data_IF_424910078761
#
_entry.id   IF_424910078761
#
_cell.length_a   1.000
_cell.length_b   1.000
_cell.length_c   1.000
_cell.angle_alpha   90.00
_cell.angle_beta   90.00
_cell.angle_gamma   90.00
#
_symmetry.space_group_name_H-M   'P 1'
#
loop_
_entity.id
_entity.type
_entity.pdbx_description
1 polymer ?
#
# COMPACT_ATOMS: atom_id res chain seq x y z
N UNK A 1 -49.95 -3.64 -56.72
CA UNK A 1 -50.10 -3.84 -54.83
C UNK A 1 -49.45 -2.84 -54.68
N UNK A 2 -50.12 -1.58 -54.20
CA UNK A 2 -50.99 -1.03 -53.59
C UNK A 2 -50.29 -0.67 -52.02
N UNK A 3 -49.83 0.67 -51.98
CA UNK A 3 -50.25 1.06 -50.49
C UNK A 3 -49.82 0.95 -49.58
N UNK A 4 -48.97 1.93 -48.88
CA UNK A 4 -49.73 2.78 -47.73
C UNK A 4 -48.17 3.05 -47.39
N UNK A 5 -48.22 4.10 -45.98
CA UNK A 5 -48.33 5.23 -45.78
C UNK A 5 -47.33 6.20 -45.51
N UNK A 6 -47.64 6.98 -45.50
CA UNK A 6 -46.59 8.25 -45.10
C UNK A 6 -47.36 8.72 -43.65
N UNK A 7 -46.16 8.88 -42.98
CA UNK A 7 -46.49 9.56 -41.65
C UNK A 7 -45.03 10.78 -41.37
N UNK A 8 -45.40 12.15 -41.48
CA UNK A 8 -44.05 13.31 -41.17
C UNK A 8 -44.73 13.80 -39.69
N UNK A 9 -43.65 13.64 -39.30
CA UNK A 9 -43.38 14.48 -38.20
C UNK A 9 -42.37 16.20 -38.56
N UNK A 10 -42.38 17.13 -38.72
CA UNK A 10 -41.58 18.63 -38.45
C UNK A 10 -40.21 18.41 -37.93
N UNK A 11 -39.55 18.92 -38.69
CA UNK A 11 -38.19 19.61 -38.23
C UNK A 11 -38.34 20.87 -37.20
N UNK A 12 -37.92 20.39 -35.71
CA UNK A 12 -37.95 21.63 -34.62
C UNK A 12 -37.07 22.74 -35.56
N UNK A 13 -37.28 23.92 -35.54
CA UNK A 13 -36.56 25.20 -35.73
C UNK A 13 -35.50 25.07 -35.08
N UNK A 14 -34.39 25.52 -35.24
CA UNK A 14 -33.84 25.74 -34.41
C UNK A 14 -32.94 26.87 -34.08
N UNK A 15 -33.76 26.91 -32.82
CA UNK A 15 -33.08 28.48 -31.88
C UNK A 15 -32.09 28.44 -31.92
N UNK A 16 -31.14 29.61 -32.31
CA UNK A 16 -29.52 29.71 -32.21
C UNK A 16 -29.84 30.21 -30.35
N UNK A 17 -29.72 29.45 -29.53
CA UNK A 17 -29.53 29.73 -28.45
C UNK A 17 -28.01 30.40 -28.44
N UNK A 18 -27.74 31.71 -28.26
CA UNK A 18 -26.61 32.18 -27.27
C UNK A 18 -25.33 31.45 -26.94
N UNK A 19 -23.83 31.79 -26.78
CA UNK A 19 -23.05 30.93 -26.50
C UNK A 19 -23.47 31.14 -24.97
N UNK A 20 -24.03 30.23 -24.13
CA UNK A 20 -23.96 30.15 -22.51
C UNK A 20 -22.37 29.78 -22.11
N UNK A 21 -21.92 30.74 -21.71
CA UNK A 21 -20.70 30.76 -21.37
C UNK A 21 -20.66 29.41 -20.33
N UNK A 22 -20.37 28.26 -20.53
CA UNK A 22 -19.71 27.24 -19.28
C UNK A 22 -18.98 28.13 -18.53
N UNK A 23 -19.16 28.80 -17.13
CA UNK A 23 -18.42 28.79 -16.05
C UNK A 23 -16.51 28.26 -16.44
N UNK A 24 -15.66 28.54 -16.02
CA UNK A 24 -14.27 28.13 -16.45
C UNK A 24 -14.47 26.92 -15.37
N UNK A 25 -14.04 25.84 -15.78
CA UNK A 25 -14.14 24.79 -15.07
C UNK A 25 -13.35 24.67 -13.60
N UNK A 26 -13.74 25.33 -12.54
CA UNK A 26 -13.01 25.71 -11.65
C UNK A 26 -12.90 24.23 -10.56
N UNK A 27 -12.37 23.26 -11.16
CA UNK A 27 -11.89 21.82 -10.12
C UNK A 27 -10.39 22.47 -9.63
N UNK A 28 -10.83 22.12 -8.39
CA UNK A 28 -9.96 22.22 -6.93
C UNK A 28 -8.57 21.16 -7.90
N UNK A 29 -7.74 21.51 -7.33
CA UNK A 29 -6.31 19.79 -7.68
C UNK A 29 -5.34 20.17 -6.33
N UNK A 30 -5.04 19.19 -5.99
CA UNK A 30 -4.59 19.08 -4.86
C UNK A 30 -3.25 17.09 -4.94
N UNK A 31 -2.42 17.64 -4.73
CA UNK A 31 -1.15 16.47 -4.45
C UNK A 31 -1.64 16.20 -2.64
N UNK A 32 -1.94 14.83 -2.57
CA UNK A 32 -1.79 14.20 -1.43
C UNK A 32 -0.56 13.66 -1.41
N UNK A 33 0.26 12.84 -0.33
CA UNK A 33 1.04 12.36 0.28
C UNK A 33 1.46 12.22 1.56
N UNK A 34 1.79 10.89 2.00
CA UNK A 34 2.10 11.01 3.59
C UNK A 34 2.99 9.81 3.62
N UNK A 35 3.65 9.64 4.94
CA UNK A 35 4.62 8.43 5.35
C UNK A 35 6.09 8.70 4.06
N UNK A 36 6.58 10.12 4.42
CA UNK A 36 7.69 10.04 3.03
C UNK A 36 9.01 9.69 3.89
N UNK A 37 9.01 10.02 5.43
CA UNK A 37 9.53 9.55 6.09
C UNK A 37 11.43 10.05 5.74
N UNK A 38 11.86 11.28 5.15
CA UNK A 38 12.82 11.86 4.85
C UNK A 38 14.01 11.40 5.98
N UNK A 39 15.41 10.79 4.65
CA UNK A 39 16.12 9.81 5.86
C UNK A 39 16.17 8.59 5.77
N UNK A 40 15.15 8.04 5.36
CA UNK A 40 15.10 6.63 4.48
C UNK A 40 15.66 6.41 3.50
N UNK A 41 15.80 5.31 2.98
CA UNK A 41 15.57 4.67 1.16
C UNK A 41 15.39 3.70 0.91
N UNK A 42 15.24 3.10 0.32
CA UNK A 42 14.57 1.71 0.07
C UNK A 42 15.08 0.61 0.21
N UNK A 43 14.61 -0.59 0.91
CA UNK A 43 15.74 -1.28 1.22
C UNK A 43 15.96 -2.73 -0.11
N UNK A 44 17.18 -2.17 -0.59
CA UNK A 44 17.40 -3.20 -1.63
C UNK A 44 18.08 -5.11 -0.92
N UNK A 45 18.12 -5.90 -1.69
CA UNK A 45 18.53 -7.17 -1.75
C UNK A 45 20.28 -7.21 -1.33
N UNK A 46 20.96 -7.51 -0.86
CA UNK A 46 22.61 -7.66 -0.56
C UNK A 46 23.11 -8.13 -1.74
N UNK A 47 24.06 -7.10 -2.52
CA UNK A 47 24.87 -7.61 -2.90
C UNK A 47 24.24 -6.48 -4.48
N UNK A 48 23.20 -6.39 -4.54
CA UNK A 48 22.37 -5.54 -5.77
C UNK A 48 22.40 -4.02 -5.59
N UNK A 49 23.42 -3.65 -6.89
CA UNK A 49 23.30 -2.36 -7.36
C UNK A 49 22.70 -2.08 -8.04
N UNK A 50 21.49 -1.15 -7.76
CA UNK A 50 20.64 -0.51 -8.56
C UNK A 50 21.50 0.65 -8.78
N UNK A 51 21.85 1.33 -9.75
CA UNK A 51 22.19 3.16 -9.73
C UNK A 51 20.56 3.96 -9.61
N UNK A 52 20.90 4.69 -9.15
CA UNK A 52 20.01 5.65 -8.95
C UNK A 52 19.58 6.47 -7.32
N UNK A 53 18.99 7.69 -7.13
CA UNK A 53 18.58 7.72 -5.79
C UNK A 53 16.88 7.46 -5.64
N UNK A 54 17.11 6.38 -4.59
CA UNK A 54 16.28 5.67 -4.14
C UNK A 54 15.81 6.17 -2.54
N UNK A 55 16.55 7.00 -2.52
CA UNK A 55 15.65 7.87 -1.06
C UNK A 55 14.52 8.45 -0.81
N UNK A 56 14.03 8.44 0.38
CA UNK A 56 12.67 9.38 0.42
C UNK A 56 13.39 11.41 -0.08
N UNK A 57 14.52 11.46 0.02
CA UNK A 57 14.71 13.03 -0.50
C UNK A 57 14.59 13.00 -1.64
N UNK A 58 15.18 11.96 -2.89
CA UNK A 58 14.43 12.23 -4.17
C UNK A 58 13.16 11.68 -4.68
N UNK A 59 12.61 11.00 -3.70
CA UNK A 59 11.02 10.52 -3.78
C UNK A 59 10.08 12.50 -3.44
N UNK A 60 10.56 12.72 -2.86
CA UNK A 60 10.23 14.30 -2.26
C UNK A 60 10.41 15.11 -3.28
N UNK A 61 11.73 15.34 -3.84
CA UNK A 61 11.56 16.16 -5.13
C UNK A 61 11.07 15.74 -6.16
N UNK A 62 10.74 14.70 -6.46
CA UNK A 62 9.84 14.00 -7.97
C UNK A 62 8.08 14.10 -7.06
N UNK A 63 7.45 14.25 -6.01
CA UNK A 63 6.76 14.87 -5.43
C UNK A 63 6.33 16.49 -5.29
N UNK A 64 7.35 16.98 -5.54
CA UNK A 64 7.39 18.97 -5.70
C UNK A 64 7.57 18.83 -7.04
N UNK A 65 8.31 17.94 -7.91
CA UNK A 65 8.36 18.35 -9.43
C UNK A 65 6.66 17.98 -9.78
N UNK A 66 6.00 16.75 -9.81
CA UNK A 66 4.69 16.56 -9.67
C UNK A 66 3.71 17.63 -9.73
N UNK A 67 3.95 18.40 -8.27
CA UNK A 67 2.73 19.31 -7.56
C UNK A 67 3.32 20.86 -9.17
N UNK A 68 4.35 20.69 -9.02
CA UNK A 68 4.60 21.77 -9.89
C UNK A 68 4.18 21.28 -11.47
N UNK A 69 4.52 20.80 -12.13
CA UNK A 69 4.05 20.49 -13.50
C UNK A 69 2.47 19.89 -13.61
N UNK A 70 1.86 19.73 -12.58
CA UNK A 70 0.11 19.72 -12.50
C UNK A 70 0.11 21.49 -12.12
N UNK A 71 0.26 22.08 -11.61
CA UNK A 71 0.08 23.37 -11.34
C UNK A 71 -1.40 23.30 -10.11
N UNK A 72 -1.04 22.45 -9.19
CA UNK A 72 -1.93 22.14 -8.35
C UNK A 72 -2.07 23.02 -7.38
N UNK A 73 -3.52 23.29 -6.55
CA UNK A 73 -3.87 24.26 -5.65
C UNK A 73 -3.53 24.03 -4.40
N UNK A 74 -2.85 22.83 -4.05
CA UNK A 74 -2.60 22.72 -2.48
C UNK A 74 -1.55 21.29 -2.74
N UNK A 75 -0.59 21.62 -1.70
CA UNK A 75 0.06 19.82 -1.20
C UNK A 75 -0.81 19.72 0.36
N UNK A 76 -0.92 18.67 0.23
CA UNK A 76 -1.62 17.84 1.66
C UNK A 76 -0.38 16.86 1.62
N UNK A 77 0.16 17.24 3.02
CA UNK A 77 0.74 15.96 3.99
C UNK A 77 0.17 14.92 5.28
N UNK A 78 -0.36 14.26 5.23
CA UNK A 78 -1.08 13.84 6.55
C UNK A 78 -0.03 12.76 7.40
N UNK A 79 0.96 13.53 7.23
CA UNK A 79 2.08 13.11 8.47
C UNK A 79 3.52 12.60 8.28
N UNK A 80 4.18 12.00 9.02
CA UNK A 80 5.12 11.05 8.70
C UNK A 80 6.51 11.54 7.42
N UNK A 81 6.22 12.95 7.23
CA UNK A 81 7.24 13.46 6.46
C UNK A 81 8.57 13.09 7.28
N UNK A 82 9.11 13.04 8.39
CA UNK A 82 10.44 13.54 8.64
C UNK A 82 10.84 12.25 9.25
N UNK A 83 11.98 11.75 8.85
CA UNK A 83 12.37 10.57 9.90
C UNK A 83 12.98 10.59 11.45
N UNK A 84 12.54 10.27 12.49
CA UNK A 84 12.70 10.40 14.67
C UNK A 84 14.14 10.34 14.21
N UNK A 85 15.02 9.25 13.30
CA UNK A 85 16.62 9.55 13.21
C UNK A 85 17.50 10.59 12.76
N UNK A 86 16.76 11.04 12.18
CA UNK A 86 17.43 11.95 11.21
C UNK A 86 16.97 13.66 11.20
N UNK A 87 17.14 14.20 12.41
CA UNK A 87 16.54 14.92 12.92
C UNK A 87 16.43 16.54 12.29
N UNK A 88 17.84 16.53 12.01
CA UNK A 88 17.91 18.06 11.80
C UNK A 88 19.19 18.05 10.08
N UNK A 89 20.16 17.14 9.81
CA UNK A 89 20.53 17.30 8.90
C UNK A 89 20.32 16.87 7.37
N UNK A 90 20.17 15.45 7.45
CA UNK A 90 19.54 14.96 6.30
C UNK A 90 18.03 15.53 5.65
N UNK A 91 17.28 15.99 6.16
CA UNK A 91 15.96 16.48 6.16
C UNK A 91 15.64 17.73 5.45
N UNK A 92 16.44 18.68 6.58
CA UNK A 92 16.14 20.12 6.30
C UNK A 92 16.27 20.48 4.96
N UNK A 93 17.64 20.73 4.42
CA UNK A 93 17.95 20.65 3.21
C UNK A 93 16.93 20.40 2.41
N UNK A 94 16.74 19.38 1.85
CA UNK A 94 15.58 18.61 1.35
C UNK A 94 14.16 19.62 0.98
N UNK A 95 14.39 19.76 2.00
CA UNK A 95 12.79 19.90 2.86
C UNK A 95 12.28 21.09 2.31
N UNK A 96 13.66 22.16 2.95
CA UNK A 96 13.48 23.38 2.92
C UNK A 96 13.75 24.17 1.35
N UNK A 97 14.18 23.39 0.41
CA UNK A 97 14.44 23.21 -0.85
C UNK A 97 13.27 22.67 -1.60
N UNK A 98 12.66 22.06 -1.45
CA UNK A 98 11.29 21.90 -2.05
C UNK A 98 10.25 22.49 -1.55
N UNK A 99 10.33 22.71 -0.35
CA UNK A 99 8.94 24.03 0.31
C UNK A 99 9.08 25.28 -0.71
N UNK A 100 10.59 25.71 -0.99
CA UNK A 100 10.84 27.01 -1.54
C UNK A 100 10.10 26.96 -3.01
N UNK A 101 10.70 25.95 -3.49
CA UNK A 101 9.94 25.98 -4.96
C UNK A 101 8.52 25.95 -5.26
N UNK A 102 7.72 25.82 -4.04
CA UNK A 102 6.33 25.55 -3.95
C UNK A 102 6.27 27.21 -3.54
N UNK A 103 6.30 27.40 -2.96
CA UNK A 103 6.32 29.04 -2.50
C UNK A 103 6.77 29.96 -3.31
N UNK A 104 7.77 29.87 -4.23
CA UNK A 104 7.61 30.58 -5.49
C UNK A 104 6.53 29.92 -6.51
N UNK A 105 6.28 28.95 -6.50
CA UNK A 105 4.87 29.03 -7.51
C UNK A 105 3.46 29.24 -6.76
N UNK A 106 3.72 30.27 -5.66
CA UNK A 106 2.11 30.48 -4.97
C UNK A 106 1.30 28.74 -4.60
N UNK A 107 2.11 27.81 -4.36
CA UNK A 107 1.74 26.37 -3.74
C UNK A 107 1.56 26.39 -2.33
N UNK A 108 0.57 26.66 -1.60
CA UNK A 108 0.33 26.22 -0.27
C UNK A 108 0.86 24.62 0.19
N UNK A 109 1.29 24.57 1.16
CA UNK A 109 1.57 22.95 1.83
C UNK A 109 1.17 23.22 3.12
N UNK A 110 0.00 22.48 3.35
CA UNK A 110 -0.18 21.97 4.51
C UNK A 110 0.23 20.37 4.90
N UNK A 111 0.45 20.32 6.36
CA UNK A 111 1.33 18.99 6.85
C UNK A 111 0.54 18.91 8.42
N UNK A 112 0.09 17.84 9.07
CA UNK A 112 0.31 17.58 10.34
C UNK A 112 1.65 16.58 10.53
N UNK A 113 1.66 16.15 11.79
CA UNK A 113 3.31 15.31 12.23
C UNK A 113 1.88 14.07 12.12
N UNK A 114 3.16 12.74 12.39
CA UNK A 114 2.35 11.68 12.46
C UNK A 114 3.15 10.96 13.59
N UNK A 115 2.84 10.17 13.59
CA UNK A 115 3.66 9.56 15.36
C UNK A 115 5.07 9.20 15.23
N UNK A 116 5.25 9.39 13.99
CA UNK A 116 7.16 9.19 14.13
C UNK A 116 7.51 10.89 13.71
N UNK A 117 6.96 11.41 13.33
CA UNK A 117 7.68 13.06 13.29
C UNK A 117 7.27 14.05 14.47
N UNK A 118 6.06 13.49 15.36
CA UNK A 118 5.62 14.46 16.47
C UNK A 118 5.98 15.56 17.13
N UNK A 119 7.62 15.57 17.43
CA UNK A 119 8.58 16.29 17.97
C UNK A 119 8.96 16.79 17.09
N UNK A 120 9.52 16.24 15.83
CA UNK A 120 10.68 16.97 14.83
C UNK A 120 10.18 17.50 14.11
N UNK A 121 8.97 17.38 13.60
CA UNK A 121 8.19 17.67 12.71
C UNK A 121 7.96 19.31 12.98
N UNK A 122 7.31 19.63 14.55
CA UNK A 122 6.98 20.93 14.97
C UNK A 122 8.27 21.67 14.85
N UNK A 123 9.23 21.07 15.12
CA UNK A 123 10.93 21.97 15.22
C UNK A 123 10.97 22.88 14.29
N UNK A 124 10.85 21.35 13.37
CA UNK A 124 11.42 22.01 11.90
C UNK A 124 10.46 23.19 11.21
N UNK A 125 8.82 23.00 11.09
CA UNK A 125 8.36 24.00 10.83
C UNK A 125 8.48 25.19 11.17
N UNK A 126 9.10 25.40 12.57
CA UNK A 126 9.40 26.69 13.26
C UNK A 126 10.61 27.80 12.32
N UNK A 127 11.41 27.03 11.86
CA UNK A 127 12.67 27.08 11.15
C UNK A 127 12.51 27.31 9.15
N UNK A 128 11.02 26.93 9.10
CA UNK A 128 10.67 27.74 7.65
C UNK A 128 9.75 29.10 7.38
N UNK A 129 10.12 30.19 8.35
CA UNK A 129 9.39 31.31 8.61
C UNK A 129 9.54 31.92 6.84
N UNK A 130 8.48 32.29 6.19
CA UNK A 130 8.05 32.80 5.28
C UNK A 130 8.11 32.09 3.56
N UNK A 131 8.09 30.84 4.10
CA UNK A 131 7.39 29.69 2.97
C UNK A 131 5.97 29.62 3.75
N UNK A 132 5.09 29.06 2.27
CA UNK A 132 4.05 28.73 2.46
C UNK A 132 3.89 27.18 2.99
N UNK A 133 4.14 26.77 3.89
CA UNK A 133 4.03 25.69 4.89
C UNK A 133 3.67 26.02 6.13
N UNK A 134 2.23 25.51 6.35
CA UNK A 134 1.19 25.71 7.77
C UNK A 134 1.66 24.57 7.92
N UNK A 135 2.03 23.98 9.31
CA UNK A 135 1.53 22.83 10.52
C UNK A 135 0.49 23.08 11.23
N UNK A 136 -0.63 21.89 10.87
CA UNK A 136 -1.62 21.95 11.66
C UNK A 136 -1.62 20.99 12.38
N UNK A 137 -2.54 21.39 13.79
CA UNK A 137 -3.06 20.12 14.40
C UNK A 137 -2.26 20.08 15.49
N UNK A 138 -1.35 21.13 16.17
CA UNK A 138 -0.03 20.89 16.91
C UNK A 138 -0.46 20.72 18.67
N UNK A 139 0.43 19.55 19.58
CA UNK A 139 0.01 19.14 20.08
C UNK A 139 -1.64 18.43 20.69
N UNK A 140 -2.01 17.89 19.68
CA UNK A 140 -3.34 16.90 19.61
C UNK A 140 -4.43 17.83 19.85
N UNK A 141 -4.30 19.29 19.33
CA UNK A 141 -5.78 19.69 18.95
C UNK A 141 -5.66 20.23 17.62
N UNK A 142 -6.79 19.71 17.44
CA UNK A 142 -7.44 20.66 15.73
C UNK A 142 -7.36 22.06 15.26
N UNK A 143 -6.71 22.18 14.29
CA UNK A 143 -6.76 23.42 13.52
C UNK A 143 -7.22 24.09 12.01
N UNK A 144 -7.32 24.77 11.74
CA UNK A 144 -8.26 24.80 10.12
C UNK A 144 -7.55 25.86 9.37
N UNK A 145 -7.69 25.96 8.44
CA UNK A 145 -7.26 26.47 7.08
C UNK A 145 -7.88 27.27 6.11
N UNK A 146 -8.98 28.17 5.75
CA UNK A 146 -9.53 28.53 4.85
C UNK A 146 -8.78 28.83 3.57
N UNK A 147 -9.25 28.30 1.83
CA UNK A 147 -8.53 28.84 0.58
C UNK A 147 -10.25 29.22 -0.20
N UNK A 148 -9.98 30.29 -0.21
CA UNK A 148 -10.66 30.75 -1.69
C UNK A 148 -10.50 30.45 -2.95
N UNK A 149 -11.59 29.71 -3.98
CA UNK A 149 -11.16 29.69 -4.82
C UNK A 149 -12.52 29.69 -5.40
N UNK A 150 -12.50 30.76 -6.43
CA UNK A 150 -13.74 31.58 -7.04
C UNK A 150 -14.98 31.53 -6.25
N UNK A 151 -16.19 31.26 -5.98
CA UNK A 151 -17.13 30.94 -5.08
C UNK A 151 -17.17 29.82 -4.39
N UNK A 152 -16.30 29.03 -4.21
CA UNK A 152 -15.94 28.10 -3.40
C UNK A 152 -14.71 28.36 -2.46
N UNK A 153 -15.03 27.97 -1.35
CA UNK A 153 -14.72 27.98 0.22
C UNK A 153 -13.65 26.78 0.49
N UNK A 154 -12.74 26.50 0.71
CA UNK A 154 -12.24 25.32 1.23
C UNK A 154 -11.92 25.08 2.53
N UNK A 155 -12.44 24.77 3.40
CA UNK A 155 -11.45 24.37 4.96
C UNK A 155 -10.78 23.37 4.67
N UNK A 156 -9.69 23.57 5.14
CA UNK A 156 -8.75 22.33 5.72
C UNK A 156 -8.67 22.33 7.38
N UNK A 157 -8.76 20.97 8.04
CA UNK A 157 -8.95 20.77 9.13
C UNK A 157 -8.01 19.64 9.66
N UNK A 158 -6.79 19.67 10.46
CA UNK A 158 -5.54 18.99 10.64
C UNK A 158 -5.50 18.44 12.44
N UNK A 159 -5.02 17.36 12.67
CA UNK A 159 -4.45 17.09 13.84
C UNK A 159 -3.52 16.30 13.74
N UNK A 160 -2.39 16.70 14.63
CA UNK A 160 -0.98 16.10 14.72
C UNK A 160 -0.93 15.24 15.81
N UNK A 161 0.21 14.43 16.18
CA UNK A 161 0.23 13.29 17.17
C UNK A 161 0.98 14.58 18.08
N UNK A 162 0.15 14.58 19.57
CA UNK A 162 1.19 14.92 20.31
C UNK A 162 2.14 14.20 21.09
N UNK A 163 1.94 12.85 21.35
CA UNK A 163 2.87 11.61 21.25
C UNK A 163 3.21 10.30 20.00
N UNK A 164 4.65 10.22 20.52
CA UNK A 164 4.21 8.52 19.98
C UNK A 164 3.24 7.79 19.82
N UNK A 165 2.58 7.58 20.44
CA UNK A 165 1.31 6.72 21.17
C UNK A 165 0.21 7.51 21.63
N UNK A 166 -0.97 7.02 20.61
CA UNK A 166 -2.55 7.47 20.95
C UNK A 166 -3.17 6.46 21.01
N UNK A 167 -3.71 5.88 21.99
CA UNK A 167 -4.55 5.05 21.99
C UNK A 167 -6.25 5.37 21.82
N UNK A 168 -6.35 6.90 21.47
CA UNK A 168 -7.68 7.74 21.43
C UNK A 168 -8.19 7.90 19.85
N UNK A 169 -9.25 8.02 19.47
CA UNK A 169 -9.64 8.63 18.37
C UNK A 169 -9.96 10.14 18.20
N UNK A 170 -9.51 10.87 17.19
CA UNK A 170 -9.60 12.21 17.54
C UNK A 170 -11.01 12.89 17.07
N UNK A 171 -11.04 12.29 15.82
CA UNK A 171 -12.24 12.43 15.34
C UNK A 171 -13.48 12.82 15.93
N UNK A 172 -14.15 12.41 17.34
CA UNK A 172 -15.05 13.05 18.11
C UNK A 172 -14.66 14.22 18.77
N UNK A 173 -13.57 15.03 18.87
CA UNK A 173 -13.51 16.48 19.14
C UNK A 173 -12.83 17.12 17.51
N UNK A 174 -13.62 17.25 16.74
CA UNK A 174 -13.02 17.39 15.48
C UNK A 174 -14.06 19.21 15.36
N UNK A 175 -13.78 20.02 15.31
CA UNK A 175 -14.64 21.57 15.83
C UNK A 175 -15.44 21.54 14.26
N UNK A 176 -16.83 22.07 14.71
CA UNK A 176 -17.60 22.76 13.32
C UNK A 176 -17.09 22.99 12.28
N UNK A 177 -17.53 23.14 11.50
CA UNK A 177 -17.07 24.01 9.94
C UNK A 177 -17.21 25.26 10.21
N UNK A 178 -15.95 26.29 9.70
CA UNK A 178 -15.86 27.26 9.93
C UNK A 178 -17.36 28.08 8.80
N UNK A 179 -17.52 29.09 9.25
CA UNK A 179 -18.54 30.21 8.71
C UNK A 179 -17.86 30.36 7.01
N UNK A 180 -19.31 29.79 6.26
CA UNK A 180 -19.11 29.96 4.61
C UNK A 180 -18.00 29.23 4.20
N UNK A 181 -17.62 27.98 4.82
CA UNK A 181 -17.09 26.64 4.16
C UNK A 181 -17.93 25.96 3.21
N UNK A 182 -17.63 25.68 2.01
CA UNK A 182 -18.57 25.10 1.04
C UNK A 182 -17.29 23.32 1.03
N UNK A 183 -16.64 23.59 1.18
CA UNK A 183 -15.39 22.13 1.18
C UNK A 183 -14.65 22.06 2.18
N UNK A 184 -14.62 20.74 2.72
CA UNK A 184 -13.81 20.47 4.10
C UNK A 184 -13.33 18.75 3.45
N UNK A 185 -11.98 19.31 3.73
CA UNK A 185 -11.11 18.04 3.69
C UNK A 185 -9.99 17.68 4.93
N UNK A 186 -10.37 16.45 5.76
CA UNK A 186 -10.05 16.31 6.78
C UNK A 186 -8.54 15.94 6.89
N UNK A 187 -7.76 16.21 7.70
CA UNK A 187 -6.39 15.78 7.40
C UNK A 187 -6.06 14.75 9.18
N UNK A 188 -5.80 13.63 8.80
CA UNK A 188 -5.51 12.42 10.28
C UNK A 188 -4.19 11.66 9.80
N UNK A 189 -3.68 11.08 10.87
CA UNK A 189 -2.42 10.23 10.46
C UNK A 189 -3.18 9.01 11.59
N UNK A 190 -3.09 7.94 11.30
CA UNK A 190 -3.05 6.91 12.39
C UNK A 190 -4.09 5.44 11.62
N UNK A 191 -4.71 4.44 12.59
CA UNK A 191 -4.81 2.82 11.97
C UNK A 191 -6.18 3.14 11.66
N UNK A 192 -6.37 3.44 10.48
CA UNK A 192 -7.78 3.57 9.56
C UNK A 192 -7.71 2.26 9.49
N UNK A 193 -9.87 1.91 9.65
CA UNK A 193 -10.36 0.87 9.98
C UNK A 193 -10.28 0.15 11.45
N UNK A 194 -9.66 0.74 12.61
CA UNK A 194 -9.20 -0.20 13.90
C UNK A 194 -10.20 1.04 14.64
N UNK A 195 -10.18 -0.06 15.93
CA UNK A 195 -11.45 0.31 16.80
C UNK A 195 -10.68 0.54 17.89
N UNK A 196 -9.29 0.11 18.25
CA UNK A 196 -8.14 0.61 18.99
C UNK A 196 -7.30 0.09 18.75
N UNK A 197 -6.12 0.62 18.74
CA UNK A 197 -4.66 0.56 18.94
C UNK A 197 -3.69 1.63 18.98
N UNK A 198 -2.10 1.66 19.10
CA UNK A 198 -1.52 2.48 19.55
C UNK A 198 -1.41 3.64 18.71
N UNK A 199 -1.87 3.59 18.15
CA UNK A 199 -0.91 4.45 16.77
C UNK A 199 -2.83 5.33 16.07
N UNK A 200 -3.36 6.22 17.10
CA UNK A 200 -4.62 6.28 16.90
C UNK A 200 -5.71 5.74 16.28
N UNK A 201 -6.26 5.09 16.58
CA UNK A 201 -7.41 4.16 16.55
C UNK A 201 -8.34 5.06 15.21
N UNK A 202 -8.50 4.92 14.22
CA UNK A 202 -9.94 5.63 13.31
C UNK A 202 -10.64 4.76 12.38
N UNK A 203 -11.70 4.58 13.33
CA UNK A 203 -12.87 3.47 12.96
C UNK A 203 -13.38 4.23 12.17
N UNK A 204 -13.56 3.68 10.34
CA UNK A 204 -14.47 3.90 9.06
C UNK A 204 -15.47 4.63 9.45
N UNK A 205 -16.27 3.70 10.11
CA UNK A 205 -17.44 4.92 10.62
C UNK A 205 -17.54 5.90 11.28
N UNK A 206 -16.85 6.13 11.86
CA UNK A 206 -16.81 7.73 12.37
C UNK A 206 -16.30 8.65 11.47
N UNK A 207 -15.29 8.06 10.37
CA UNK A 207 -15.03 9.33 9.51
C UNK A 207 -15.79 9.50 8.02
N UNK A 208 -16.64 8.46 7.97
CA UNK A 208 -17.57 8.33 7.22
C UNK A 208 -18.70 9.49 7.76
N UNK A 209 -19.31 9.20 9.07
CA UNK A 209 -19.81 9.95 9.61
C UNK A 209 -19.63 11.58 10.36
N UNK A 210 -17.87 12.11 9.55
CA UNK A 210 -18.15 13.23 10.42
C UNK A 210 -18.59 14.53 9.33
N UNK A 211 -18.00 15.82 9.59
CA UNK A 211 -18.56 16.58 9.00
C UNK A 211 -17.54 16.78 8.25
N UNK A 212 -17.00 16.34 7.22
CA UNK A 212 -15.97 16.31 6.06
C UNK A 212 -16.44 16.11 5.25
N UNK A 213 -15.93 16.10 3.61
CA UNK A 213 -16.31 15.43 2.70
C UNK A 213 -15.52 14.64 2.10
N UNK A 214 -13.99 14.91 2.68
CA UNK A 214 -12.88 13.59 1.94
C UNK A 214 -11.95 13.88 2.95
N UNK A 215 -11.03 12.53 3.67
CA UNK A 215 -10.64 12.37 4.21
C UNK A 215 -9.10 12.17 3.59
N UNK A 216 -7.78 12.94 3.62
CA UNK A 216 -6.73 12.00 3.55
C UNK A 216 -6.09 11.65 5.09
N UNK A 217 -5.91 10.44 4.97
CA UNK A 217 -4.98 9.84 6.53
C UNK A 217 -4.01 8.93 6.22
N UNK A 218 -2.56 9.35 6.99
CA UNK A 218 -1.48 8.68 6.78
C UNK A 218 -1.32 7.84 8.13
N UNK A 219 -0.26 6.75 7.12
CA UNK A 219 -0.16 5.97 8.55
C UNK A 219 0.69 4.60 7.92
N UNK A 220 -0.12 3.82 7.33
CA UNK A 220 -0.45 3.15 6.33
C UNK A 220 0.75 3.20 4.57
N UNK A 221 1.28 2.86 4.86
CA UNK A 221 2.67 2.83 3.20
C UNK A 221 1.88 1.89 2.33
N UNK A 222 1.04 1.15 2.41
CA UNK A 222 0.54 0.89 1.36
C UNK A 222 -0.72 1.90 0.93
N UNK A 223 -0.77 1.86 -0.33
CA UNK A 223 -1.83 3.06 -0.78
C UNK A 223 -3.11 2.86 -1.16
N UNK A 224 -4.53 3.69 -0.62
CA UNK A 224 -5.90 2.86 -1.09
C UNK A 224 -6.84 3.70 -0.97
N UNK A 225 -7.49 3.88 -1.92
CA UNK A 225 -8.73 5.16 -2.17
C UNK A 225 -9.75 4.40 -1.97
N UNK A 226 -10.66 4.62 -1.16
CA UNK A 226 -12.07 4.78 -0.57
C UNK A 226 -13.27 5.90 -1.26
N UNK A 227 -13.53 5.66 -2.99
CA UNK A 227 -14.62 7.08 -2.82
C UNK A 227 -15.91 7.27 -2.14
N UNK A 228 -16.00 8.67 -2.51
CA UNK A 228 -17.60 8.86 -1.39
C UNK A 228 -18.36 8.48 -2.26
N UNK A 229 -19.36 7.72 -1.11
CA UNK A 229 -20.88 6.88 -1.25
C UNK A 229 -21.80 7.23 -0.45
N UNK A 230 -22.39 8.28 -1.88
CA UNK A 230 -23.90 9.02 -0.73
C UNK A 230 -23.11 10.18 -0.09
N UNK A 231 -23.77 10.57 1.41
CA UNK A 231 -23.25 11.08 2.37
C UNK A 231 -21.96 10.37 2.99
N UNK A 232 -21.72 9.77 2.79
CA UNK A 232 -20.27 9.13 3.00
C UNK A 232 -19.10 9.34 3.11
N UNK A 233 -18.60 10.19 3.56
CA UNK A 233 -17.23 10.60 2.93
C UNK A 233 -16.14 9.83 2.31
N UNK A 234 -15.71 10.54 1.46
CA UNK A 234 -14.11 9.59 0.65
C UNK A 234 -13.28 9.38 1.71
N UNK A 235 -12.47 8.57 1.70
CA UNK A 235 -11.12 8.19 2.28
C UNK A 235 -9.94 8.01 1.47
N UNK A 236 -8.92 8.61 1.28
CA UNK A 236 -7.56 8.56 1.04
C UNK A 236 -6.39 8.24 1.83
N UNK A 237 -5.84 7.27 2.01
CA UNK A 237 -4.60 6.62 2.29
C UNK A 237 -3.67 7.21 1.50
N UNK A 238 -3.09 7.81 1.33
CA UNK A 238 -1.53 7.77 0.31
C UNK A 238 -0.45 6.90 0.02
N UNK A 239 -0.20 6.25 1.06
CA UNK A 239 1.27 5.50 1.27
C UNK A 239 1.81 6.15 1.19
N UNK A 240 3.69 6.04 1.16
CA UNK A 240 4.17 6.12 1.03
C UNK A 240 4.60 6.43 -0.38
N UNK A 241 5.59 8.11 -0.80
CA UNK A 241 5.29 8.27 -2.58
C UNK A 241 6.81 7.20 -2.57
N UNK A 242 7.78 6.34 -1.81
CA UNK A 242 8.83 5.71 -2.48
C UNK A 242 8.61 4.17 -1.48
N UNK A 243 8.79 3.16 -2.32
CA UNK A 243 8.51 2.21 -1.83
C UNK A 243 10.10 1.90 -0.23
N UNK A 244 9.70 2.31 1.11
CA UNK A 244 10.83 2.02 1.60
C UNK A 244 11.41 0.67 2.01
N UNK A 245 10.36 -0.37 2.30
CA UNK A 245 10.47 -1.65 2.64
C UNK A 245 10.04 -2.75 1.95
N UNK A 246 10.46 -3.76 2.30
CA UNK A 246 9.59 -4.65 1.27
C UNK A 246 8.16 -5.42 1.64
N UNK A 247 7.75 -4.93 2.91
CA UNK A 247 6.47 -4.78 3.17
C UNK A 247 5.23 -3.90 2.44
N UNK A 248 6.10 -2.94 1.64
CA UNK A 248 5.29 -1.94 0.93
C UNK A 248 5.02 -2.54 -0.43
N UNK A 249 4.46 -3.43 -0.43
CA UNK A 249 3.91 -3.87 -1.98
C UNK A 249 3.07 -3.09 -2.86
N UNK A 250 3.66 -3.10 -4.08
CA UNK A 250 2.34 -2.24 -5.00
C UNK A 250 3.37 -0.99 -5.78
N UNK A 251 2.12 -0.63 -6.68
CA UNK A 251 3.00 0.87 -7.00
C UNK A 251 2.35 1.64 -6.06
N UNK A 252 3.65 3.03 -5.87
CA UNK A 252 3.45 3.42 -4.88
C UNK A 252 4.03 5.51 -5.09
N UNK A 253 3.30 6.72 -4.71
CA UNK A 253 4.07 7.73 -5.29
C UNK A 253 2.65 8.41 -4.58
N UNK A 254 2.45 9.90 -4.55
CA UNK A 254 1.58 11.11 -4.19
C UNK A 254 0.16 10.52 -5.44
N UNK A 255 -0.64 11.07 -4.55
CA UNK A 255 -1.99 11.16 -5.18
C UNK A 255 -2.50 12.56 -5.75
N UNK A 256 -2.75 12.52 -7.04
CA UNK A 256 -3.61 13.56 -7.52
C UNK A 256 -5.10 13.75 -7.02
N UNK A 257 -5.41 14.93 -6.40
CA UNK A 257 -6.91 14.66 -6.64
C UNK A 257 -7.43 15.99 -7.31
N UNK A 258 -8.17 15.64 -8.06
CA UNK A 258 -9.15 16.63 -8.80
C UNK A 258 -10.79 16.83 -8.00
N UNK A 259 -11.21 18.10 -7.92
CA UNK A 259 -12.57 17.89 -7.24
C UNK A 259 -13.32 18.89 -7.26
N UNK A 260 -13.76 18.40 -8.97
CA UNK A 260 -14.49 19.42 -10.01
C UNK A 260 -15.74 19.92 -9.09
N UNK A 261 -16.32 20.99 -9.18
CA UNK A 261 -17.34 22.16 -8.18
C UNK A 261 -18.61 21.13 -8.24
N UNK A 262 -19.26 20.54 -9.10
CA UNK A 262 -20.31 19.71 -8.96
C UNK A 262 -20.18 18.38 -8.85
N UNK A 263 -19.13 17.64 -8.61
CA UNK A 263 -18.99 16.18 -8.76
C UNK A 263 -18.04 15.90 -7.40
N UNK A 264 -18.25 14.79 -6.48
CA UNK A 264 -17.57 14.20 -6.01
C UNK A 264 -15.81 14.46 -6.11
N UNK A 265 -14.89 13.91 -5.13
CA UNK A 265 -13.98 14.21 -5.61
C UNK A 265 -12.91 12.95 -6.50
N UNK A 266 -12.20 13.06 -7.17
CA UNK A 266 -11.73 11.74 -8.27
C UNK A 266 -10.19 11.84 -7.29
N UNK A 267 -9.86 10.86 -7.20
CA UNK A 267 -8.41 10.74 -6.81
C UNK A 267 -7.16 10.01 -8.18
N UNK A 268 -6.46 9.94 -7.97
CA UNK A 268 -5.32 8.81 -9.44
C UNK A 268 -4.31 9.11 -8.49
N UNK A 269 -3.30 7.65 -8.24
CA UNK A 269 -2.16 7.83 -7.67
C UNK A 269 -1.33 8.38 -9.25
N UNK A 270 -0.01 8.98 -9.09
CA UNK A 270 1.03 8.99 -9.67
C UNK A 270 1.96 8.47 -9.08
N UNK A 271 2.21 7.17 -10.25
CA UNK A 271 3.57 6.21 -9.98
C UNK A 271 4.76 6.63 -10.03
N UNK A 272 5.82 6.94 -8.94
CA UNK A 272 6.71 7.77 -8.53
C UNK A 272 7.72 7.22 -7.52
N UNK A 273 7.40 6.34 -7.32
CA UNK A 273 8.62 4.97 -6.85
C UNK A 273 9.55 4.54 -7.90
N UNK A 274 10.92 4.70 -7.28
CA UNK A 274 11.50 4.34 -8.36
C UNK A 274 12.27 2.77 -7.94
N UNK A 275 11.64 2.17 -6.72
CA UNK A 275 11.73 0.95 -6.26
C UNK A 275 10.36 0.29 -6.19
N UNK A 276 10.05 -0.78 -6.70
CA UNK A 276 8.47 -1.34 -6.31
C UNK A 276 9.00 -3.13 -5.63
N UNK A 277 8.27 -3.05 -4.66
CA UNK A 277 8.19 -4.79 -4.69
C UNK A 277 6.72 -5.50 -4.47
N UNK A 278 7.16 -6.87 -5.56
CA UNK A 278 6.10 -7.54 -5.69
C UNK A 278 6.00 -8.75 -5.21
N UNK A 279 4.89 -9.92 -5.33
CA UNK A 279 4.74 -11.23 -5.54
C UNK A 279 4.82 -11.22 -6.93
N UNK A 280 5.11 -12.11 -7.68
CA UNK A 280 5.10 -13.13 -8.33
C UNK A 280 4.90 -14.90 -8.51
N UNK A 281 4.54 -15.20 -9.08
CA UNK A 281 4.20 -16.81 -9.08
C UNK A 281 4.86 -17.10 -9.94
N UNK A 282 5.65 -18.38 -9.79
CA UNK A 282 6.36 -19.23 -10.49
C UNK A 282 5.97 -21.03 -10.74
N UNK A 283 5.19 -20.96 -11.65
CA UNK A 283 4.67 -22.50 -11.50
C UNK A 283 5.67 -23.44 -11.99
N UNK A 284 5.92 -24.38 -11.12
CA UNK A 284 7.24 -25.39 -11.67
C UNK A 284 6.36 -27.17 -11.67
N UNK A 285 5.17 -27.14 -11.94
CA UNK A 285 4.42 -28.24 -12.38
C UNK A 285 5.22 -28.61 -13.50
N UNK A 286 5.47 -29.86 -13.32
CA UNK A 286 6.16 -30.82 -14.13
C UNK A 286 7.75 -30.62 -14.62
N UNK A 287 8.43 -29.80 -13.33
CA UNK A 287 9.80 -30.00 -12.90
C UNK A 287 9.90 -31.40 -12.82
N UNK A 288 10.86 -31.65 -13.57
CA UNK A 288 11.81 -33.05 -12.93
C UNK A 288 12.99 -33.07 -11.81
N UNK A 289 13.61 -33.96 -11.46
CA UNK A 289 14.96 -34.13 -10.32
C UNK A 289 16.27 -33.44 -10.74
N UNK A 290 15.91 -33.92 -11.83
CA UNK A 290 17.20 -34.32 -13.16
C UNK A 290 17.59 -33.14 -13.92
N UNK A 291 16.39 -31.90 -14.06
CA UNK A 291 16.59 -30.52 -14.48
C UNK A 291 16.55 -29.66 -13.86
N UNK A 292 15.38 -29.63 -12.48
CA UNK A 292 15.26 -28.77 -11.26
C UNK A 292 15.85 -27.25 -11.69
N UNK A 293 17.21 -27.45 -11.29
CA UNK A 293 18.06 -26.33 -11.27
C UNK A 293 18.15 -25.17 -12.61
N UNK A 294 18.43 -25.87 -13.57
CA UNK A 294 18.42 -24.69 -14.74
C UNK A 294 16.87 -24.28 -15.62
N UNK A 295 16.10 -25.36 -15.58
CA UNK A 295 14.51 -24.72 -15.66
C UNK A 295 13.99 -23.99 -14.83
N UNK A 296 14.30 -24.40 -13.15
CA UNK A 296 13.97 -23.46 -12.67
C UNK A 296 14.36 -22.00 -12.35
N UNK A 297 15.44 -21.82 -12.81
CA UNK A 297 16.38 -20.56 -12.91
C UNK A 297 15.58 -19.69 -14.67
N UNK A 298 15.61 -20.59 -15.43
CA UNK A 298 14.57 -20.09 -16.17
C UNK A 298 13.49 -19.49 -16.09
N UNK A 299 12.53 -20.62 -15.45
CA UNK A 299 11.06 -20.74 -15.06
C UNK A 299 11.07 -18.61 -13.95
N UNK A 300 12.32 -18.53 -12.97
CA UNK A 300 12.02 -17.66 -12.62
C UNK A 300 12.39 -16.10 -13.05
N UNK A 301 13.65 -16.57 -14.41
CA UNK A 301 13.98 -15.31 -14.62
C UNK A 301 13.03 -14.88 -15.95
N UNK A 302 12.06 -16.09 -16.81
CA UNK A 302 10.66 -15.33 -17.36
C UNK A 302 9.66 -15.00 -16.64
N UNK A 303 9.54 -15.25 -15.31
CA UNK A 303 8.65 -14.54 -14.51
C UNK A 303 9.03 -13.39 -14.28
N UNK A 304 10.68 -13.17 -13.87
CA UNK A 304 11.05 -11.65 -13.78
C UNK A 304 10.75 -10.72 -14.97
N UNK A 305 11.53 -11.16 -15.83
CA UNK A 305 11.28 -10.44 -17.18
C UNK A 305 9.69 -10.02 -17.62
N UNK A 306 8.70 -10.95 -17.24
CA UNK A 306 7.16 -10.86 -17.48
C UNK A 306 7.19 -9.56 -16.82
N UNK A 307 7.23 -9.91 -15.28
CA UNK A 307 6.97 -8.53 -14.33
C UNK A 307 7.48 -7.21 -14.08
N UNK A 308 8.37 -7.59 -14.90
CA UNK A 308 9.64 -6.40 -15.24
C UNK A 308 8.97 -5.57 -16.44
N UNK A 309 8.26 -6.28 -17.52
CA UNK A 309 7.78 -5.88 -18.77
C UNK A 309 6.43 -5.33 -18.70
N UNK A 310 5.71 -5.57 -17.68
CA UNK A 310 4.61 -5.39 -17.12
C UNK A 310 4.71 -3.62 -17.26
N UNK A 311 3.63 -2.62 -17.29
CA UNK A 311 3.70 -1.36 -17.84
C UNK A 311 3.53 -0.74 -16.74
N UNK A 312 4.15 0.16 -15.95
CA UNK A 312 4.33 0.51 -14.83
C UNK A 312 3.80 2.01 -15.03
N UNK A 313 4.29 2.74 -15.78
CA UNK A 313 4.29 4.04 -16.52
C UNK A 313 5.42 4.62 -15.52
N UNK A 314 5.86 5.59 -15.51
CA UNK A 314 6.25 6.58 -14.76
C UNK A 314 7.98 5.90 -14.66
N UNK A 315 8.31 6.49 -13.39
CA UNK A 315 10.11 6.50 -13.17
C UNK A 315 10.29 5.42 -12.35
N UNK A 316 9.92 4.01 -12.42
CA UNK A 316 10.45 2.76 -12.08
C UNK A 316 11.65 2.37 -12.45
N UNK A 317 12.60 1.87 -11.98
CA UNK A 317 13.91 1.51 -12.60
C UNK A 317 14.24 0.30 -11.85
N UNK A 318 13.66 -0.21 -11.23
CA UNK A 318 14.06 -1.41 -10.10
C UNK A 318 13.01 -2.23 -9.32
N UNK A 319 12.60 -3.18 -9.74
CA UNK A 319 11.35 -4.29 -9.39
C UNK A 319 12.26 -5.59 -8.08
N UNK A 320 11.87 -5.40 -7.26
CA UNK A 320 12.40 -6.70 -6.16
C UNK A 320 11.34 -7.52 -5.70
N UNK A 321 11.07 -8.79 -6.52
CA UNK A 321 10.20 -9.39 -6.96
C UNK A 321 10.31 -10.76 -5.95
N UNK A 322 9.44 -10.83 -5.02
CA UNK A 322 9.04 -12.05 -4.08
C UNK A 322 8.63 -13.42 -4.54
N UNK A 323 9.46 -14.43 -5.01
CA UNK A 323 8.69 -15.13 -5.86
C UNK A 323 8.30 -16.28 -5.07
N UNK A 324 6.84 -16.60 -5.50
CA UNK A 324 6.01 -17.82 -5.19
C UNK A 324 6.52 -19.12 -6.15
N UNK A 325 7.13 -20.55 -5.44
CA UNK A 325 7.08 -21.30 -6.57
C UNK A 325 5.70 -21.83 -6.11
N UNK A 326 4.86 -22.17 -7.28
CA UNK A 326 3.75 -22.67 -7.34
C UNK A 326 3.49 -23.81 -7.92
N UNK A 327 2.22 -24.31 -7.74
CA UNK A 327 2.03 -25.84 -8.50
C UNK A 327 2.40 -27.14 -8.06
N UNK A 328 2.03 -27.99 -8.97
CA UNK A 328 2.62 -29.74 -8.37
C UNK A 328 3.87 -30.00 -8.70
N UNK A 329 4.65 -30.73 -7.55
CA UNK A 329 5.72 -31.13 -7.62
C UNK A 329 6.01 -31.97 -6.74
N UNK A 330 7.12 -33.01 -6.95
CA UNK A 330 7.99 -33.82 -6.01
C UNK A 330 9.37 -33.71 -5.51
N UNK A 331 9.60 -32.51 -5.67
CA UNK A 331 10.71 -31.85 -6.12
C UNK A 331 11.55 -31.02 -5.15
N UNK A 332 10.39 -30.54 -3.87
CA UNK A 332 10.35 -29.21 -3.25
C UNK A 332 11.64 -29.39 -2.17
N UNK A 333 12.40 -30.63 -1.93
CA UNK A 333 13.78 -30.51 -0.88
C UNK A 333 14.78 -30.65 -1.98
N UNK A 334 15.16 -30.96 -3.23
CA UNK A 334 15.82 -30.35 -4.08
C UNK A 334 15.70 -28.46 -4.02
N UNK A 335 14.60 -28.16 -4.32
CA UNK A 335 14.02 -26.88 -4.55
C UNK A 335 14.91 -26.05 -3.38
N UNK A 336 14.43 -26.19 -2.16
CA UNK A 336 14.61 -25.80 -1.01
C UNK A 336 15.91 -25.02 -0.84
N UNK A 337 16.99 -25.91 -1.18
CA UNK A 337 18.19 -25.76 -0.87
C UNK A 337 18.94 -24.85 -1.97
N UNK A 338 18.86 -25.59 -3.74
CA UNK A 338 19.08 -25.23 -5.04
C UNK A 338 18.22 -23.11 -5.08
N UNK A 339 16.81 -23.30 -4.91
CA UNK A 339 16.57 -22.21 -5.22
C UNK A 339 16.81 -20.61 -4.47
N UNK A 340 17.16 -21.01 -3.23
CA UNK A 340 17.15 -19.83 -2.56
C UNK A 340 18.82 -19.23 -2.73
N UNK A 341 19.18 -19.86 -3.01
CA UNK A 341 21.01 -19.33 -3.40
C UNK A 341 20.75 -19.44 -5.09
N UNK A 342 20.46 -20.45 -5.76
CA UNK A 342 20.30 -19.57 -7.13
C UNK A 342 19.33 -18.31 -7.79
N UNK A 343 18.16 -18.18 -6.87
CA UNK A 343 17.85 -17.18 -7.86
C UNK A 343 18.02 -15.87 -7.01
N UNK A 344 18.61 -16.02 -5.60
CA UNK A 344 19.36 -14.59 -4.95
C UNK A 344 19.70 -13.77 -5.98
N UNK A 345 20.77 -14.23 -6.80
CA UNK A 345 21.58 -13.63 -7.41
C UNK A 345 21.33 -13.09 -8.99
N UNK A 346 20.27 -13.68 -9.31
CA UNK A 346 19.72 -13.77 -10.32
C UNK A 346 18.29 -12.30 -10.18
N UNK A 347 19.21 -11.31 -11.34
CA UNK A 347 18.73 -10.42 -11.95
C UNK A 347 18.67 -10.38 -13.64
N UNK A 348 17.49 -9.58 -14.03
CA UNK A 348 17.24 -9.41 -15.13
C UNK A 348 16.89 -8.00 -15.65
N UNK A 349 17.36 -7.43 -16.89
CA UNK A 349 17.16 -6.57 -17.41
C UNK A 349 16.19 -6.33 -18.18
N UNK A 350 15.29 -5.39 -18.73
CA UNK A 350 14.10 -4.94 -19.69
C UNK A 350 13.80 -3.93 -20.01
N UNK A 351 14.44 -3.59 -20.89
CA UNK A 351 14.55 -2.05 -21.44
C UNK A 351 15.31 -0.89 -20.78
N UNK A 352 14.98 -0.53 -20.06
CA UNK A 352 15.72 0.52 -18.81
C UNK A 352 15.49 0.26 -17.21
N UNK A 353 14.87 -0.64 -16.98
CA UNK A 353 14.17 -1.40 -16.41
C UNK A 353 15.26 -2.62 -15.65
N UNK A 354 15.31 -3.12 -14.54
CA UNK A 354 15.76 -4.09 -13.96
C UNK A 354 14.82 -4.99 -12.60
N UNK A 355 14.88 -6.20 -12.55
CA UNK A 355 14.39 -6.83 -11.98
C UNK A 355 15.08 -7.85 -11.12
N UNK A 356 15.39 -8.18 -9.92
CA UNK A 356 15.69 -9.11 -9.04
C UNK A 356 15.04 -9.94 -8.27
N UNK A 357 15.51 -10.55 -7.36
CA UNK A 357 14.67 -12.40 -6.54
C UNK A 357 15.13 -11.31 -5.13
N UNK A 358 13.86 -10.54 -4.15
CA UNK A 358 14.24 -10.06 -3.10
C UNK A 358 14.56 -11.55 -1.85
N UNK A 359 13.03 -12.32 -2.29
CA UNK A 359 12.88 -13.74 -1.52
C UNK A 359 12.35 -14.63 -2.30
N UNK A 360 12.48 -15.86 -1.80
CA UNK A 360 11.56 -17.44 -2.20
C UNK A 360 11.06 -17.63 -1.39
N UNK A 361 9.83 -17.94 -1.90
CA UNK A 361 8.76 -18.48 -1.35
C UNK A 361 8.38 -20.27 -1.69
N UNK A 362 7.79 -20.93 -0.81
CA UNK A 362 7.18 -22.35 -1.54
C UNK A 362 5.88 -22.14 -1.27
N UNK A 363 4.80 -22.47 -2.29
CA UNK A 363 3.86 -22.41 -2.27
C UNK A 363 3.57 -24.35 -2.53
N UNK A 364 4.54 -25.03 -3.27
CA UNK A 364 4.52 -26.01 -3.86
C UNK A 364 3.54 -27.35 -3.09
N UNK A 365 2.64 -27.92 -3.89
CA UNK A 365 1.84 -28.91 -3.35
C UNK A 365 2.22 -30.15 -3.95
N UNK A 366 2.39 -30.94 -2.77
CA UNK A 366 3.08 -32.51 -3.21
C UNK A 366 2.20 -33.22 -4.68
N UNK A 367 3.08 -33.77 -5.40
CA UNK A 367 2.36 -34.20 -6.70
C UNK A 367 1.88 -35.44 -6.17
N UNK A 368 0.86 -36.11 -5.23
CA UNK A 368 0.35 -36.66 -4.33
C UNK A 368 -1.44 -37.07 -4.65
N UNK A 369 -1.35 -38.07 -4.36
CA UNK A 369 -3.43 -38.30 -3.93
C UNK A 369 -3.06 -38.26 -2.69
N UNK A 370 -3.41 -36.88 -2.56
CA UNK A 370 -4.09 -37.08 -1.10
C UNK A 370 -4.85 -37.73 -0.61
N UNK A 371 -6.27 -37.89 -0.94
CA UNK A 371 -7.39 -38.81 -1.09
C UNK A 371 -7.05 -40.68 -1.06
N UNK A 372 -6.10 -40.57 -1.94
CA UNK A 372 -4.79 -42.16 -1.74
C UNK A 372 -4.66 -42.15 -0.52
N UNK A 373 -3.45 -41.03 -0.18
CA UNK A 373 -2.60 -41.42 1.40
C UNK A 373 -3.49 -41.50 2.26
N UNK A 374 -4.66 -40.76 2.79
CA UNK A 374 -5.49 -40.81 3.46
C UNK A 374 -6.37 -41.60 3.41
N UNK A 375 -6.69 -42.63 2.75
CA UNK A 375 -6.74 -44.65 3.07
C UNK A 375 -6.42 -45.04 3.79
N UNK A 376 -4.71 -44.48 4.32
CA UNK A 376 -3.33 -45.33 5.04
C UNK A 376 -3.80 -45.05 6.73
N UNK A 377 -3.45 -46.14 7.60
CA UNK A 377 -3.75 -45.95 8.93
C UNK A 377 -1.99 -45.71 9.37
N UNK A 378 -1.40 -44.94 8.86
CA UNK A 378 -0.34 -44.58 9.50
C UNK A 378 -0.10 -43.07 9.68
N UNK A 379 1.20 -42.20 10.06
CA UNK A 379 1.27 -41.13 10.00
C UNK A 379 1.03 -40.45 8.83
N UNK A 380 1.50 -40.73 7.59
CA UNK A 380 1.13 -39.88 6.48
C UNK A 380 -0.16 -40.37 6.01
N UNK A 381 -1.13 -41.49 5.94
CA UNK A 381 -2.34 -40.73 5.69
C UNK A 381 -3.06 -40.23 6.77
N UNK A 382 -3.03 -40.13 8.50
CA UNK A 382 -3.29 -39.06 9.27
C UNK A 382 -3.20 -37.53 8.54
N UNK A 383 -1.96 -37.51 8.59
CA UNK A 383 -1.45 -35.63 7.85
C UNK A 383 -1.99 -35.67 6.68
N UNK A 384 -2.43 -36.41 5.32
CA UNK A 384 -3.09 -36.37 4.50
C UNK A 384 -4.47 -36.16 4.91
N UNK A 385 -5.17 -36.29 5.85
CA UNK A 385 -6.32 -36.66 6.29
C UNK A 385 -6.81 -35.07 7.01
N UNK A 386 -5.97 -34.56 7.57
CA UNK A 386 -5.82 -33.04 7.88
C UNK A 386 -5.55 -32.04 6.75
N UNK A 387 -4.51 -32.47 6.36
CA UNK A 387 -4.88 -31.61 4.98
C UNK A 387 -5.90 -31.62 3.86
N UNK A 388 -6.44 -32.60 3.82
CA UNK A 388 -7.73 -32.28 2.91
C UNK A 388 -8.61 -31.51 3.92
N UNK A 389 -8.79 -31.92 4.91
CA UNK A 389 -9.77 -31.27 5.72
C UNK A 389 -9.80 -29.61 5.82
N UNK A 390 -8.23 -28.97 5.95
CA UNK A 390 -7.75 -27.68 5.61
C UNK A 390 -8.22 -27.47 4.59
N UNK A 391 -7.63 -28.42 3.14
CA UNK A 391 -8.38 -27.67 2.07
C UNK A 391 -9.95 -27.75 1.73
N UNK A 392 -10.49 -28.02 2.02
CA UNK A 392 -11.52 -28.30 2.02
C UNK A 392 -12.74 -27.72 2.84
N UNK A 393 -12.01 -27.23 3.74
CA UNK A 393 -12.94 -25.86 4.61
C UNK A 393 -13.56 -27.40 5.56
N UNK A 394 -14.06 -28.59 5.28
CA UNK A 394 -14.45 -29.52 6.41
C UNK A 394 -14.22 -30.05 7.33
N UNK A 395 -13.89 -29.39 8.20
CA UNK A 395 -12.96 -29.70 9.39
C UNK A 395 -13.64 -30.31 10.57
N UNK A 396 -12.69 -31.36 10.80
CA UNK A 396 -13.20 -32.05 12.21
C UNK A 396 -12.68 -31.31 13.41
N UNK A 397 -13.16 -31.90 14.68
CA UNK A 397 -12.56 -30.93 15.58
C UNK A 397 -11.66 -30.87 16.06
N UNK A 398 -10.89 -32.37 15.67
CA UNK A 398 -9.17 -32.47 15.94
C UNK A 398 -8.53 -30.94 14.95
N UNK A 399 -8.54 -31.21 13.84
CA UNK A 399 -8.31 -30.46 12.65
C UNK A 399 -8.57 -29.15 13.67
N UNK A 400 -9.80 -28.24 13.99
CA UNK A 400 -10.06 -27.61 14.34
C UNK A 400 -9.16 -27.13 16.02
N UNK A 401 -8.98 -28.38 16.53
CA UNK A 401 -8.14 -27.98 17.91
C UNK A 401 -6.65 -27.85 17.41
N UNK A 402 -6.70 -28.18 16.29
CA UNK A 402 -4.94 -27.78 15.71
C UNK A 402 -5.33 -26.58 15.22
N UNK A 403 -5.95 -25.83 14.66
CA UNK A 403 -6.11 -23.98 13.92
C UNK A 403 -5.93 -23.28 15.29
N UNK A 404 -6.52 -24.05 16.60
CA UNK A 404 -6.41 -22.99 17.94
C UNK A 404 -5.30 -23.18 18.23
N UNK A 405 -4.73 -24.42 18.54
CA UNK A 405 -3.13 -24.18 19.10
C UNK A 405 -2.44 -23.34 17.95
N UNK A 406 -2.05 -23.40 16.64
CA UNK A 406 -1.58 -22.47 16.13
C UNK A 406 -1.83 -21.62 16.22
N UNK A 407 -3.13 -20.74 16.26
CA UNK A 407 -3.16 -19.23 16.36
C UNK A 407 -2.72 -18.68 17.54
N UNK A 408 -3.17 -19.79 18.83
CA UNK A 408 -2.25 -19.60 19.95
C UNK A 408 -0.72 -19.52 20.45
N UNK A 409 -0.08 -20.01 19.29
CA UNK A 409 1.25 -20.46 19.53
C UNK A 409 2.33 -19.52 18.60
N UNK A 410 1.20 -18.96 17.70
CA UNK A 410 1.81 -17.64 16.69
C UNK A 410 1.34 -16.58 17.64
N UNK A 411 0.34 -15.82 18.07
CA UNK A 411 0.28 -14.88 18.68
C UNK A 411 1.14 -15.07 19.77
N UNK A 412 1.38 -16.06 20.89
CA UNK A 412 2.76 -16.07 21.82
C UNK A 412 4.25 -15.62 21.35
N UNK A 413 4.38 -15.92 20.27
CA UNK A 413 5.79 -15.09 19.29
C UNK A 413 5.20 -13.80 19.05
N UNK A 414 4.50 -13.51 18.25
CA UNK A 414 3.74 -12.02 18.55
C UNK A 414 4.07 -11.26 19.78
N UNK A 415 3.96 -11.81 20.61
CA UNK A 415 3.72 -11.40 21.57
C UNK A 415 4.63 -11.36 22.75
N UNK A 416 5.87 -11.99 21.85
CA UNK A 416 7.20 -11.97 23.15
C UNK A 416 7.79 -10.64 23.08
N UNK A 417 8.61 -10.56 23.89
CA UNK A 417 9.39 -9.06 24.20
C UNK A 417 9.65 -8.62 23.12
N UNK A 418 11.09 -10.04 22.95
CA UNK A 418 11.65 -9.69 21.47
C UNK A 418 11.17 -8.83 20.47
N UNK A 419 9.94 -8.90 20.08
CA UNK A 419 9.25 -8.39 19.14
C UNK A 419 8.10 -7.30 19.74
N UNK A 420 8.20 -7.08 21.00
CA UNK A 420 7.24 -5.78 21.32
C UNK A 420 7.64 -4.45 21.12
N UNK A 421 8.03 -4.46 20.06
CA UNK A 421 8.37 -2.52 19.54
C UNK A 421 7.34 -3.32 17.75
N UNK A 422 7.02 -4.26 17.31
CA UNK A 422 6.19 -4.62 15.90
C UNK A 422 5.01 -4.70 16.32
N UNK A 423 4.04 -3.52 15.62
CA UNK A 423 2.62 -3.75 15.72
C UNK A 423 2.25 -4.70 14.71
N UNK A 424 2.46 -6.08 15.66
CA UNK A 424 1.47 -7.12 15.07
C UNK A 424 0.52 -7.51 15.41
N UNK A 425 -0.61 -8.01 14.34
CA UNK A 425 -1.82 -8.11 14.93
C UNK A 425 -1.84 -9.81 15.19
N UNK A 426 -3.08 -9.90 15.75
CA UNK A 426 -3.32 -11.24 16.04
C UNK A 426 -3.75 -12.22 15.07
N UNK A 427 -2.78 -13.69 14.48
CA UNK A 427 -3.03 -13.97 13.27
C UNK A 427 -4.75 -14.74 12.96
N UNK A 428 -4.90 -14.31 11.77
CA UNK A 428 -6.20 -14.51 11.32
C UNK A 428 -6.36 -15.80 11.19
N UNK A 429 -7.62 -16.89 11.49
CA UNK A 429 -7.40 -18.64 10.74
C UNK A 429 -7.35 -18.41 9.58
N UNK A 430 -7.86 -17.97 8.46
CA UNK A 430 -7.00 -17.45 7.31
C UNK A 430 -6.07 -18.20 7.20
N UNK A 431 -4.94 -16.96 8.07
CA UNK A 431 -3.31 -16.95 7.89
C UNK A 431 -3.01 -18.36 8.71
N UNK A 432 -3.48 -19.27 9.73
CA UNK A 432 -3.31 -19.94 10.51
C UNK A 432 -3.42 -21.38 9.13
N UNK A 433 -4.41 -21.57 9.24
CA UNK A 433 -4.97 -22.39 8.01
C UNK A 433 -3.87 -22.36 6.78
N UNK A 434 -3.79 -21.71 6.30
CA UNK A 434 -2.34 -21.74 5.19
C UNK A 434 -1.02 -21.66 5.69
N UNK A 435 -0.93 -21.59 6.79
CA UNK A 435 0.15 -21.44 7.62
C UNK A 435 0.31 -23.50 7.94
N UNK A 436 -0.21 -23.82 8.27
CA UNK A 436 -0.63 -25.30 8.81
C UNK A 436 -0.54 -26.32 7.36
N UNK A 437 -1.51 -25.55 5.92
CA UNK A 437 -1.30 -26.34 4.59
C UNK A 437 -0.02 -26.41 4.14
N UNK A 438 0.82 -25.35 4.37
CA UNK A 438 2.25 -25.29 4.22
C UNK A 438 2.98 -25.97 4.62
N UNK A 439 2.98 -25.84 6.21
CA UNK A 439 3.88 -26.90 6.95
C UNK A 439 3.04 -28.15 6.70
N UNK A 440 2.25 -29.02 6.90
CA UNK A 440 1.91 -30.25 6.75
C UNK A 440 1.74 -30.74 5.42
N UNK A 441 2.16 -29.87 4.47
CA UNK A 441 2.39 -30.72 2.79
C UNK A 441 4.32 -31.09 3.57
N UNK A 442 5.36 -30.07 4.14
CA UNK A 442 6.87 -29.89 3.80
C UNK A 442 6.63 -31.28 4.71
N UNK A 443 6.06 -31.46 6.08
CA UNK A 443 5.90 -32.57 6.68
C UNK A 443 5.83 -33.86 6.13
N UNK A 444 4.43 -34.00 5.09
CA UNK A 444 3.92 -35.01 4.09
C UNK A 444 5.19 -35.42 3.45
N UNK A 445 5.85 -34.74 2.71
CA UNK A 445 7.13 -35.49 2.11
C UNK A 445 7.93 -35.78 2.77
N UNK A 446 8.21 -35.30 3.86
CA UNK A 446 9.29 -35.99 5.19
C UNK A 446 9.09 -37.26 5.15
N UNK A 447 7.95 -38.05 5.86
CA UNK A 447 7.34 -38.84 5.96
C UNK A 447 7.30 -39.93 4.66
N UNK A 448 6.90 -39.54 3.75
CA UNK A 448 6.79 -39.63 2.49
C UNK A 448 8.26 -40.95 1.94
N UNK A 449 9.47 -39.95 2.28
CA UNK A 449 11.13 -40.14 1.70
C UNK A 449 11.52 -41.10 2.58
N UNK A 450 11.39 -40.77 4.30
CA UNK A 450 11.45 -42.10 4.97
C UNK A 450 11.20 -43.37 4.99
N UNK A 451 9.54 -43.53 4.64
CA UNK A 451 8.87 -44.52 3.89
C UNK A 451 9.62 -45.42 2.85
N UNK A 452 10.18 -44.31 2.16
CA UNK A 452 10.79 -45.03 0.75
C UNK A 452 12.26 -45.24 1.02
N UNK A 453 12.52 -44.95 2.16
CA UNK A 453 14.10 -45.55 2.73
C UNK A 453 14.08 -46.61 3.70
N UNK A 454 13.15 -46.86 3.83
CA UNK A 454 12.67 -47.99 5.17
C UNK A 454 12.55 -49.59 4.32
N UNK A 455 12.08 -49.51 2.59
CA UNK A 455 11.59 -50.33 2.09
C UNK A 455 12.43 -50.55 1.19
#
# INVERSE_FOLDING_TARGET
>A
MWHCIRAGLRAPLVTQSSPETSPPDTTMRFICTSDLHLGRRSSLPSGSSVPGDHSAVAAWDRVVGVALEQAVDLVIVAGDLVDQANRFFEAHGPLHSGLSRLTSANIPVLAIAGNHDHQTLPSLAETFSGLTFDLLGREGRWTQRQYQFGHQVLEVVGWSFPDRFVETCPVPDLPPSLPGTTRRVGIVHGEVGQSSSRSAPLPTARLEAAEVDFWVAGHYHTPGWQPQTGSAAGILVPGSPQALDPGAVGVHGPWLVRWPSAAPPEASQCPLSTIRYEYIDCDITGLSADQSREQLVRCVREALETACAEDSGGVLEHLVCRVNLVGRSNIQREIQHTVQAAASDLEVHVAARSASVGRVLSQIVPDRDLEELARAHDPVGHLARILLELETGEISRETRDLLGSCRTELAGVLSAPAYAGLDAESPSEIFCRDHLLHEGRRLLETLLDQKVSST
#
